data_IF_222584749660
#
_entry.id   IF_222584749660
#
_cell.length_a   1.000
_cell.length_b   1.000
_cell.length_c   1.000
_cell.angle_alpha   90.00
_cell.angle_beta   90.00
_cell.angle_gamma   90.00
#
_symmetry.space_group_name_H-M   'P 1'
#
loop_
_entity.id
_entity.type
_entity.pdbx_description
1 polymer ?
#
# COMPACT_ATOMS: atom_id res chain seq x y z
N UNK A 1 -15.13 3.47 20.23
CA UNK A 1 -14.39 3.32 19.16
C UNK A 1 -14.47 4.11 17.58
N UNK A 2 -15.27 4.82 17.39
CA UNK A 2 -15.08 4.97 16.34
C UNK A 2 -14.92 6.26 16.36
N UNK A 3 -14.66 6.90 17.89
CA UNK A 3 -13.17 8.06 17.85
C UNK A 3 -11.99 7.77 17.37
N UNK A 4 -11.64 6.24 16.94
CA UNK A 4 -10.17 6.19 16.01
C UNK A 4 -10.56 6.91 14.94
N UNK A 5 -11.31 7.37 14.02
CA UNK A 5 -11.28 7.51 12.76
C UNK A 5 -10.73 9.14 12.62
N UNK A 6 -10.45 9.60 14.03
CA UNK A 6 -9.82 10.94 13.75
C UNK A 6 -8.59 10.69 14.30
N UNK A 7 -7.56 9.78 14.51
CA UNK A 7 -6.36 9.33 14.46
C UNK A 7 -5.59 8.86 13.21
N UNK A 8 -6.86 7.79 12.55
CA UNK A 8 -6.22 6.46 11.13
C UNK A 8 -7.31 7.90 10.34
N UNK A 9 -6.21 7.54 8.96
CA UNK A 9 -7.11 7.50 7.63
C UNK A 9 -6.86 6.60 6.54
N UNK A 10 -7.53 6.11 5.60
CA UNK A 10 -6.99 5.50 4.62
C UNK A 10 -7.76 6.37 3.23
N UNK A 11 -6.14 6.54 2.48
CA UNK A 11 -6.34 7.48 1.41
C UNK A 11 -6.01 7.05 -0.17
N UNK A 12 -6.56 7.33 -0.82
CA UNK A 12 -6.39 6.64 -2.37
C UNK A 12 -5.27 7.47 -2.52
N UNK A 13 -4.13 6.95 -3.63
CA UNK A 13 -2.55 7.86 -4.13
C UNK A 13 -3.12 8.47 -5.00
N UNK A 14 -3.73 9.49 -5.73
CA UNK A 14 -4.16 9.76 -6.64
C UNK A 14 -3.61 11.65 -6.60
N UNK A 15 -2.74 12.00 -7.78
CA UNK A 15 -2.23 11.17 -8.53
C UNK A 15 -1.36 9.85 -8.24
N UNK A 16 -1.11 8.88 -8.97
CA UNK A 16 -0.21 7.69 -8.76
C UNK A 16 1.37 8.19 -8.80
N UNK A 17 1.72 7.68 -7.99
CA UNK A 17 3.36 7.88 -7.19
C UNK A 17 4.10 6.66 -7.30
N UNK A 18 5.24 6.42 -7.98
CA UNK A 18 5.27 4.87 -8.41
C UNK A 18 6.72 4.96 -7.09
N UNK A 19 6.75 6.33 -6.74
CA UNK A 19 8.36 6.43 -5.70
C UNK A 19 7.21 5.78 -4.47
N UNK A 20 6.20 5.99 -4.41
CA UNK A 20 5.74 5.46 -2.92
C UNK A 20 5.21 4.13 -3.09
N UNK A 21 5.30 4.01 -3.82
CA UNK A 21 4.44 2.52 -3.71
C UNK A 21 5.66 1.38 -3.69
N UNK A 22 7.02 2.04 -3.81
CA UNK A 22 8.27 1.35 -4.08
C UNK A 22 8.72 1.69 -2.92
N UNK A 23 8.52 2.76 -2.12
CA UNK A 23 9.09 2.83 -0.72
C UNK A 23 8.56 2.06 -0.13
N UNK A 24 7.69 1.85 0.03
CA UNK A 24 6.28 0.87 1.13
C UNK A 24 6.69 -0.90 0.12
N UNK A 25 7.08 -0.73 -0.74
CA UNK A 25 7.27 -2.21 -0.90
C UNK A 25 8.61 -2.43 -0.51
N UNK A 26 9.46 -1.63 -0.57
CA UNK A 26 10.69 -1.98 0.14
C UNK A 26 10.98 -2.27 1.42
N UNK A 27 10.31 -0.87 2.52
CA UNK A 27 10.18 -0.89 3.76
C UNK A 27 9.26 -2.07 4.57
N UNK A 28 7.90 -2.03 3.99
CA UNK A 28 6.90 -3.32 4.60
C UNK A 28 7.72 -4.54 4.23
N UNK A 29 8.36 -5.13 2.89
CA UNK A 29 8.26 -6.14 2.54
C UNK A 29 9.48 -6.75 2.89
N UNK A 30 10.35 -6.22 3.25
CA UNK A 30 11.47 -6.40 4.03
C UNK A 30 11.48 -7.52 5.40
N UNK A 31 10.32 -6.81 5.89
CA UNK A 31 10.10 -8.27 6.88
C UNK A 31 9.71 -8.97 6.71
N UNK A 32 8.92 -9.32 5.60
CA UNK A 32 7.26 -10.15 5.06
C UNK A 32 8.74 -10.70 3.73
N UNK A 33 9.53 -10.88 3.89
CA UNK A 33 10.66 -11.64 2.59
C UNK A 33 9.94 -11.12 1.05
N UNK A 34 9.57 -9.98 0.95
CA UNK A 34 9.08 -9.97 -0.35
C UNK A 34 10.26 -9.50 -1.75
N UNK A 35 10.27 -10.28 -2.76
CA UNK A 35 11.34 -9.82 -3.52
C UNK A 35 11.31 -9.91 -4.75
N UNK A 36 9.65 -10.14 -5.01
CA UNK A 36 9.29 -10.04 -6.61
C UNK A 36 10.16 -8.85 -7.54
N UNK A 37 9.31 -7.75 -6.65
CA UNK A 37 9.86 -6.37 -7.25
C UNK A 37 11.20 -5.61 -6.87
N UNK A 38 11.52 -6.54 -6.32
CA UNK A 38 12.87 -5.80 -6.03
C UNK A 38 13.96 -5.32 -6.95
N UNK A 39 13.68 -6.13 -8.03
CA UNK A 39 14.25 -5.79 -9.56
C UNK A 39 13.59 -5.25 -10.55
N UNK A 40 12.92 -4.72 -10.18
CA UNK A 40 12.16 -3.60 -11.06
C UNK A 40 12.76 -2.52 -11.70
N UNK A 41 12.50 -2.15 -12.98
CA UNK A 41 13.00 -0.51 -13.30
C UNK A 41 11.70 -0.18 -13.27
N UNK A 42 12.56 1.30 -13.18
CA UNK A 42 11.02 2.39 -12.88
C UNK A 42 10.17 2.21 -13.86
N UNK A 43 10.61 1.55 -15.36
CA UNK A 43 9.43 1.66 -16.10
C UNK A 43 8.27 0.27 -15.86
N UNK A 44 8.49 -0.55 -15.41
CA UNK A 44 8.04 -1.25 -14.52
C UNK A 44 7.13 -0.73 -13.96
N UNK A 45 7.71 0.15 -12.78
CA UNK A 45 6.95 0.66 -11.76
C UNK A 45 6.07 1.35 -12.15
N UNK A 46 6.19 2.11 -12.99
CA UNK A 46 5.21 3.84 -13.68
C UNK A 46 4.12 2.31 -14.12
N UNK A 47 4.21 1.40 -15.59
CA UNK A 47 3.80 0.75 -15.86
C UNK A 47 2.39 0.15 -15.03
N UNK A 48 3.22 -0.53 -14.22
CA UNK A 48 2.23 -1.21 -12.40
C UNK A 48 1.06 0.05 -12.36
N UNK A 49 1.53 1.03 -11.55
CA UNK A 49 1.02 1.48 -11.07
C UNK A 49 -0.36 2.69 -11.49
N UNK A 50 -0.03 3.08 -13.18
CA UNK A 50 -0.45 3.87 -14.09
C UNK A 50 -2.09 2.45 -14.61
N UNK A 51 -1.83 1.63 -14.41
CA UNK A 51 -2.75 0.45 -15.24
C UNK A 51 -4.11 1.00 -14.15
N UNK A 52 -5.15 1.25 -14.82
CA UNK A 52 -5.72 1.68 -14.05
C UNK A 52 -7.23 0.53 -13.60
N UNK A 53 -6.67 -1.20 -13.49
CA UNK A 53 -6.89 -1.66 -12.68
C UNK A 53 -6.36 -2.10 -11.29
N UNK A 54 -5.08 -1.24 -10.76
CA UNK A 54 -4.26 -0.89 -9.76
C UNK A 54 -4.58 0.46 -9.25
N UNK A 55 -4.97 0.31 -7.65
CA UNK A 55 -5.54 1.10 -7.19
C UNK A 55 -4.19 1.24 -5.55
N UNK A 56 -3.92 2.10 -5.11
CA UNK A 56 -2.70 1.99 -3.98
C UNK A 56 -3.91 2.98 -3.22
N UNK A 57 -3.60 2.64 -1.58
CA UNK A 57 -4.22 3.34 -0.98
C UNK A 57 -2.92 3.54 0.09
N UNK A 58 -2.81 4.72 0.92
CA UNK A 58 -2.05 4.70 2.10
C UNK A 58 -2.94 5.04 3.27
N UNK A 59 -2.57 3.73 4.20
CA UNK A 59 -2.98 4.12 5.62
C UNK A 59 -1.82 5.43 6.79
N UNK A 60 -2.59 6.31 7.25
CA UNK A 60 -1.88 7.12 8.11
C UNK A 60 -2.58 7.38 9.36
N UNK A 61 -1.54 7.46 10.30
CA UNK A 61 -1.97 7.73 11.70
C UNK A 61 -1.00 8.77 11.95
N UNK A 62 -1.95 9.93 12.27
CA UNK A 62 -2.18 11.34 12.97
C UNK A 62 -1.41 11.82 11.91
N UNK A 63 -1.58 11.51 10.67
CA UNK A 63 -1.05 12.58 9.58
C UNK A 63 0.26 11.52 8.96
N UNK A 64 0.69 10.78 9.73
CA UNK A 64 2.01 10.46 9.21
C UNK A 64 1.52 8.84 8.13
N UNK A 65 2.64 8.19 7.45
CA UNK A 65 2.44 7.06 6.55
C UNK A 65 2.63 6.19 7.52
N UNK A 66 1.95 5.14 7.75
CA UNK A 66 1.54 3.92 8.41
C UNK A 66 1.61 2.61 7.93
N UNK A 67 1.32 2.69 6.40
CA UNK A 67 1.09 1.07 5.94
C UNK A 67 0.77 1.63 4.43
N UNK A 68 0.18 0.42 4.41
CA UNK A 68 -0.70 0.75 2.62
C UNK A 68 -1.13 -0.38 2.12
N UNK A 69 -1.81 -0.65 1.16
CA UNK A 69 -2.38 -1.80 0.52
C UNK A 69 -2.69 -1.64 -1.37
N UNK A 70 -2.23 -2.32 -1.83
CA UNK A 70 -2.60 -2.33 -3.56
C UNK A 70 -3.87 -3.10 -3.70
N UNK A 71 -4.26 -2.76 -4.39
CA UNK A 71 -5.80 -3.50 -4.73
C UNK A 71 -5.06 -3.72 -6.76
N UNK A 72 -6.08 -4.66 -6.65
CA UNK A 72 -5.88 -5.34 -8.74
C UNK A 72 -7.18 -5.50 -8.44
N UNK A 73 -7.82 -4.70 -9.40
CA UNK A 73 -9.39 -5.14 -10.38
C UNK A 73 -9.64 -5.72 -11.66
N UNK A 74 -9.88 -7.10 -10.81
CA UNK A 74 -10.48 -8.05 -12.09
C UNK A 74 -11.65 -7.97 -13.00
N UNK A 75 -11.99 -6.91 -13.29
CA UNK A 75 -13.31 -6.49 -14.03
C UNK A 75 -13.75 -7.82 -14.66
N UNK A 76 -13.28 -8.72 -15.45
CA UNK A 76 -13.33 -10.01 -15.96
C UNK A 76 -14.63 -10.77 -14.80
N UNK A 77 -14.23 -11.11 -13.51
CA UNK A 77 -14.73 -12.11 -13.17
C UNK A 77 -15.35 -11.30 -11.91
N UNK A 78 -15.35 -9.62 -11.94
CA UNK A 78 -15.83 -8.97 -10.85
C UNK A 78 -15.43 -9.16 -9.06
N UNK A 79 -13.72 -9.15 -9.62
CA UNK A 79 -12.86 -9.77 -8.17
C UNK A 79 -12.02 -8.45 -7.59
N UNK A 80 -11.84 -8.34 -6.72
CA UNK A 80 -10.48 -7.35 -6.37
C UNK A 80 -9.63 -8.26 -5.40
N UNK A 81 -9.13 -8.24 -6.12
CA UNK A 81 -7.40 -8.97 -5.77
C UNK A 81 -6.55 -8.03 -4.41
N UNK A 82 -6.11 -7.94 -3.30
CA UNK A 82 -5.05 -7.45 -2.39
C UNK A 82 -3.73 -8.14 -2.89
N UNK A 83 -3.51 -7.37 -3.57
CA UNK A 83 -2.06 -7.69 -4.10
C UNK A 83 -0.90 -7.80 -3.15
N UNK A 84 -0.95 -6.58 -2.01
CA UNK A 84 0.56 -5.91 -1.09
C UNK A 84 -0.57 -5.44 -0.33
N UNK A 85 0.26 -6.12 1.02
CA UNK A 85 -0.54 -4.75 2.29
C UNK A 85 -0.17 -5.15 3.29
N UNK A 86 0.39 -4.03 3.90
CA UNK A 86 1.04 -4.22 5.20
C UNK A 86 1.63 -2.93 6.22
N UNK A 87 1.84 -2.83 7.37
CA UNK A 87 2.54 -2.10 8.03
C UNK A 87 3.71 -2.11 8.08
N UNK A 88 4.17 -0.11 7.98
CA UNK A 88 5.87 -0.01 8.39
C UNK A 88 6.38 -0.16 9.52
N UNK A 89 7.33 -0.71 9.69
CA UNK A 89 8.04 -1.85 11.00
C UNK A 89 7.48 -0.82 12.54
N UNK A 90 7.33 0.42 12.12
CA UNK A 90 7.71 1.28 13.21
C UNK A 90 6.01 1.08 14.08
N UNK A 91 5.41 0.91 13.02
CA UNK A 91 3.78 0.64 13.36
C UNK A 91 3.48 -0.80 13.75
N UNK A 92 4.39 -2.04 13.64
CA UNK A 92 4.05 -3.42 13.53
C UNK A 92 3.98 -4.09 14.72
N UNK A 93 4.12 -3.04 15.83
CA UNK A 93 3.80 -3.59 17.27
C UNK A 93 3.14 -3.01 18.21
N UNK A 94 2.41 -1.64 17.35
CA UNK A 94 1.46 -1.03 18.26
C UNK A 94 0.27 -1.74 18.58
N UNK A 95 -0.22 -2.47 17.95
CA UNK A 95 -1.41 -3.16 17.78
C UNK A 95 -2.46 -2.09 17.42
N UNK A 96 -2.22 -1.69 16.49
CA UNK A 96 -3.44 -0.62 15.66
C UNK A 96 -4.62 -0.83 15.31
N UNK A 97 -5.08 -2.28 15.56
CA UNK A 97 -6.11 -3.02 15.35
C UNK A 97 -6.92 -3.26 16.67
N UNK A 98 -6.03 -3.30 17.58
CA UNK A 98 -6.69 -3.74 19.11
C UNK A 98 -7.33 -2.57 20.08
#
# INVERSE_FOLDING_TARGET
SFYYSKKYSVELVNPVDFQLNKFFYKNVGKNHHWVDRLVWTEQQWIGYVSDKKVKTYVLKVKGDFAGYFELILHLNNKEVEIAYLGLLEEYQNQKLGS
#
